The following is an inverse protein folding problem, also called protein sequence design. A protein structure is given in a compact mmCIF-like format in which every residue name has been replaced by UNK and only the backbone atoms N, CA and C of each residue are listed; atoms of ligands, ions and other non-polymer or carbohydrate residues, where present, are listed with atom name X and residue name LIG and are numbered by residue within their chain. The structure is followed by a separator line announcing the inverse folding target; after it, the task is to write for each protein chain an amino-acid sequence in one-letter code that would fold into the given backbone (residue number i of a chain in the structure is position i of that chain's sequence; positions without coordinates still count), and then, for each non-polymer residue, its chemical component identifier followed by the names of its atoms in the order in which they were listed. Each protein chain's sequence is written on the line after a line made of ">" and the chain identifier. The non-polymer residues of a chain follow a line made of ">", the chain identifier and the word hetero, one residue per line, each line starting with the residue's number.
data_IF_852143211404
#
_entry.id   IF_852143211404
#
_cell.length_a   1.000
_cell.length_b   1.000
_cell.length_c   1.000
_cell.angle_alpha   90.00
_cell.angle_beta   90.00
_cell.angle_gamma   90.00
#
_symmetry.space_group_name_H-M   'P 1'
#
loop_
_entity.id
_entity.type
_entity.pdbx_description
1 polymer ?
#
# COMPACT_ATOMS: atom_id res chain seq x y z
N UNK A 1 -12.13 -13.99 -11.15
CA UNK A 1 -12.38 -12.21 -11.78
C UNK A 1 -13.06 -11.53 -10.63
N UNK A 2 -11.90 -10.52 -9.95
CA UNK A 2 -12.00 -9.30 -9.79
C UNK A 2 -13.22 -9.17 -9.90
N UNK A 3 -14.71 -8.91 -10.23
CA UNK A 3 -15.47 -7.74 -10.50
C UNK A 3 -15.02 -6.59 -10.05
N UNK A 4 -14.73 -5.46 -11.19
CA UNK A 4 -14.91 -4.05 -11.01
C UNK A 4 -15.97 -3.35 -10.72
N UNK A 5 -16.18 -3.61 -8.72
CA UNK A 5 -17.53 -2.95 -8.21
C UNK A 5 -17.84 -1.74 -9.04
N UNK A 6 -18.39 -1.76 -10.21
CA UNK A 6 -19.07 -0.77 -10.86
C UNK A 6 -19.87 0.09 -10.13
N UNK A 7 -19.49 1.53 -8.98
CA UNK A 7 -20.40 2.12 -8.22
C UNK A 7 -20.89 2.72 -9.31
N UNK A 8 -22.60 2.34 -9.07
CA UNK A 8 -23.68 3.16 -9.27
C UNK A 8 -23.46 4.42 -10.14
N UNK A 9 -23.79 4.94 -11.12
CA UNK A 9 -23.71 6.08 -11.87
C UNK A 9 -23.95 7.45 -11.11
N UNK A 10 -24.55 7.28 -10.27
CA UNK A 10 -25.43 7.96 -9.66
C UNK A 10 -24.68 8.62 -8.35
N UNK A 11 -24.15 7.93 -7.84
CA UNK A 11 -23.18 7.79 -6.56
C UNK A 11 -22.94 9.19 -6.08
N UNK A 12 -22.16 9.92 -7.53
CA UNK A 12 -20.92 10.84 -7.28
C UNK A 12 -22.15 12.63 -8.14
N UNK A 13 -22.21 13.11 -7.57
CA UNK A 13 -22.44 14.85 -8.46
C UNK A 13 -21.51 15.13 -9.72
N UNK A 14 -22.37 16.20 -10.58
CA UNK A 14 -21.61 15.57 -12.16
C UNK A 14 -20.40 16.53 -11.83
N UNK A 15 -20.18 17.43 -10.77
CA UNK A 15 -18.76 17.96 -11.08
C UNK A 15 -17.46 17.16 -10.24
N UNK A 16 -18.29 16.25 -9.52
CA UNK A 16 -17.31 14.98 -8.89
C UNK A 16 -17.05 13.64 -9.95
N UNK A 17 -17.97 13.72 -10.74
CA UNK A 17 -17.64 12.84 -12.28
C UNK A 17 -16.53 13.17 -13.21
N UNK A 18 -16.68 14.73 -13.25
CA UNK A 18 -16.17 15.26 -13.85
C UNK A 18 -14.22 15.11 -13.25
N UNK A 19 -14.37 15.32 -12.19
CA UNK A 19 -13.16 15.32 -11.10
C UNK A 19 -12.27 13.80 -11.20
N UNK A 20 -13.12 12.99 -11.02
CA UNK A 20 -12.77 11.73 -11.19
C UNK A 20 -12.68 11.09 -12.70
N UNK A 21 -12.65 11.48 -13.76
CA UNK A 21 -12.53 11.33 -15.22
C UNK A 21 -11.62 12.14 -15.61
N UNK A 22 -10.88 13.25 -14.88
CA UNK A 22 -9.86 13.58 -15.44
C UNK A 22 -8.33 14.00 -14.71
N UNK A 23 -8.49 14.06 -13.20
CA UNK A 23 -8.21 14.50 -12.45
C UNK A 23 -6.59 13.11 -12.10
N UNK A 24 -7.26 11.86 -11.83
CA UNK A 24 -6.45 10.77 -11.73
C UNK A 24 -5.80 10.33 -12.56
N UNK A 25 -6.03 10.19 -14.04
CA UNK A 25 -5.16 10.56 -15.31
C UNK A 25 -3.91 11.77 -15.35
N UNK A 26 -4.57 12.83 -15.21
CA UNK A 26 -3.30 13.83 -14.32
C UNK A 26 -2.72 13.44 -13.65
N UNK A 27 -2.92 12.94 -12.45
CA UNK A 27 -2.29 12.66 -11.03
C UNK A 27 -0.93 11.73 -11.40
N UNK A 28 -1.61 10.33 -11.87
CA UNK A 28 -1.19 9.48 -12.49
C UNK A 28 0.25 9.96 -13.41
N UNK A 29 -0.03 10.40 -13.95
CA UNK A 29 1.21 10.67 -15.26
C UNK A 29 1.83 11.89 -14.34
N UNK A 30 1.24 12.69 -14.27
CA UNK A 30 2.73 13.85 -13.56
C UNK A 30 3.38 13.19 -12.05
N UNK A 31 2.60 12.35 -11.57
CA UNK A 31 3.62 11.49 -10.53
C UNK A 31 4.36 10.68 -10.96
N UNK A 32 4.32 9.93 -12.18
CA UNK A 32 5.30 9.01 -13.03
C UNK A 32 6.39 10.00 -13.40
N UNK A 33 6.16 11.53 -13.77
CA UNK A 33 7.35 12.02 -14.09
C UNK A 33 7.93 12.31 -13.04
N UNK A 34 6.83 12.89 -12.10
CA UNK A 34 8.28 13.23 -10.84
C UNK A 34 9.06 11.97 -10.19
N UNK A 35 8.72 10.99 -10.06
CA UNK A 35 9.30 10.22 -9.43
C UNK A 35 10.72 9.38 -10.27
N UNK A 36 10.59 9.89 -11.86
CA UNK A 36 11.63 9.45 -13.27
C UNK A 36 12.44 10.44 -12.80
N UNK A 37 12.01 11.64 -12.72
CA UNK A 37 13.53 12.43 -11.86
C UNK A 37 14.36 12.64 -10.29
N UNK A 38 13.96 11.43 -9.99
CA UNK A 38 14.52 11.17 -8.32
C UNK A 38 15.38 9.81 -9.07
N UNK A 39 16.03 9.59 -7.87
CA UNK A 39 17.08 8.58 -7.91
C UNK A 39 16.47 7.49 -7.01
N UNK A 40 16.54 6.60 -7.25
CA UNK A 40 16.18 5.29 -6.47
C UNK A 40 17.11 4.44 -5.86
N UNK A 41 16.74 4.40 -4.52
CA UNK A 41 17.91 3.30 -4.15
C UNK A 41 17.06 2.10 -3.45
N UNK A 42 17.66 0.84 -3.56
CA UNK A 42 16.93 -0.11 -2.91
C UNK A 42 17.73 -1.26 -2.13
N UNK A 43 16.77 -1.42 -1.37
CA UNK A 43 17.91 -2.11 0.29
C UNK A 43 17.10 -3.30 0.33
N UNK A 44 17.62 -4.14 0.62
CA UNK A 44 16.86 -5.32 1.20
C UNK A 44 16.13 -6.28 0.20
N UNK A 45 16.12 -5.89 -1.15
CA UNK A 45 15.46 -6.44 -2.37
C UNK A 45 15.69 -7.84 -2.09
N UNK A 46 16.08 -8.84 -1.60
CA UNK A 46 16.47 -10.08 -1.71
C UNK A 46 15.27 -10.66 -0.96
N UNK A 47 14.70 -9.84 0.03
CA UNK A 47 13.94 -10.57 0.93
C UNK A 47 12.82 -10.80 0.23
N UNK A 48 12.17 -9.69 -0.50
CA UNK A 48 10.97 -9.51 -1.27
C UNK A 48 10.97 -10.36 -2.36
N UNK A 49 12.15 -10.70 -3.33
CA UNK A 49 12.46 -10.69 -4.30
C UNK A 49 12.66 -13.31 -4.05
N UNK A 50 13.15 -13.09 -2.73
CA UNK A 50 13.54 -14.78 -1.99
C UNK A 50 12.18 -15.04 -1.61
N UNK A 51 11.12 -14.12 -1.57
CA UNK A 51 10.22 -14.73 -1.09
C UNK A 51 8.77 -14.87 -2.28
N UNK A 52 8.91 -14.06 -3.52
CA UNK A 52 8.07 -14.19 -4.49
C UNK A 52 8.65 -15.67 -5.24
N UNK A 53 10.40 -15.56 -5.17
CA UNK A 53 10.24 -17.19 -5.96
C UNK A 53 10.41 -18.31 -5.12
N UNK A 54 10.20 -18.28 -3.97
CA UNK A 54 9.78 -19.98 -3.12
C UNK A 54 8.62 -20.10 -2.99
N UNK A 55 7.86 -19.01 -2.61
CA UNK A 55 6.48 -18.95 -2.26
C UNK A 55 4.72 -18.75 -3.57
N UNK A 56 5.57 -17.68 -4.35
CA UNK A 56 4.85 -17.35 -5.74
C UNK A 56 4.05 -15.84 -5.65
N UNK A 57 3.95 -16.16 -4.39
CA UNK A 57 3.02 -14.66 -3.51
C UNK A 57 3.50 -14.70 -2.61
N UNK A 58 3.33 -13.25 -2.44
CA UNK A 58 3.29 -12.89 -0.86
C UNK A 58 2.30 -11.26 -0.81
N UNK A 59 2.50 -10.72 0.78
CA UNK A 59 1.91 -9.57 1.28
C UNK A 59 2.85 -8.21 1.43
N UNK A 60 2.36 -7.34 1.05
CA UNK A 60 3.57 -6.39 1.34
C UNK A 60 2.63 -5.51 2.48
N UNK A 61 3.46 -4.74 3.24
CA UNK A 61 3.25 -4.12 4.51
C UNK A 61 3.52 -2.74 4.45
N UNK A 62 2.82 -1.84 3.91
CA UNK A 62 3.40 -0.23 3.94
C UNK A 62 2.36 0.65 5.05
N UNK A 63 3.23 2.07 5.37
CA UNK A 63 2.21 2.64 6.18
C UNK A 63 1.61 4.16 4.57
N UNK A 64 0.86 4.68 5.46
CA UNK A 64 -0.45 5.29 4.93
C UNK A 64 0.68 6.39 4.00
N UNK A 65 1.63 7.03 4.47
CA UNK A 65 2.61 8.37 4.62
C UNK A 65 2.99 7.97 2.86
N UNK A 66 3.73 7.11 2.31
CA UNK A 66 4.27 6.66 1.55
C UNK A 66 3.48 5.99 0.38
N UNK A 67 2.33 5.50 0.76
CA UNK A 67 1.66 4.89 -0.53
C UNK A 67 1.67 5.31 -1.88
N UNK A 68 2.17 6.88 -1.84
CA UNK A 68 1.82 6.95 -3.15
C UNK A 68 3.36 6.64 -4.01
N UNK A 69 4.07 6.87 -3.28
CA UNK A 69 5.36 6.57 -3.84
C UNK A 69 5.47 5.37 -3.98
N UNK A 70 5.05 4.05 -3.02
CA UNK A 70 5.08 2.57 -2.94
C UNK A 70 4.37 2.49 -4.37
N UNK A 71 3.05 2.88 -4.79
CA UNK A 71 2.37 2.55 -5.56
C UNK A 71 2.46 2.63 -6.99
N UNK A 72 3.01 3.79 -6.73
CA UNK A 72 3.74 4.22 -8.46
C UNK A 72 5.18 3.89 -8.58
N UNK A 73 5.89 3.17 -7.65
CA UNK A 73 7.49 2.28 -8.15
C UNK A 73 6.70 0.90 -8.51
N UNK A 74 5.19 0.32 -7.97
CA UNK A 74 4.94 -0.52 -7.68
C UNK A 74 3.95 -1.06 -9.26
N UNK A 75 3.82 -0.44 -10.18
CA UNK A 75 3.12 -0.24 -11.27
C UNK A 75 3.49 -0.93 -12.35
N UNK A 76 2.71 -1.53 -13.13
CA UNK A 76 2.69 -2.69 -14.14
C UNK A 76 3.86 -4.33 -13.29
N UNK A 77 3.51 -4.03 -12.22
CA UNK A 77 3.85 -5.18 -11.42
C UNK A 77 3.19 -6.52 -10.55
N UNK A 78 1.83 -6.55 -11.28
CA UNK A 78 1.00 -7.38 -10.87
C UNK A 78 0.31 -7.33 -9.24
N UNK A 79 0.67 -5.68 -8.67
CA UNK A 79 -0.12 -5.55 -7.48
C UNK A 79 -1.69 -5.27 -7.29
N UNK A 80 -2.03 -5.95 -6.32
CA UNK A 80 -3.32 -5.96 -5.53
C UNK A 80 -3.68 -5.16 -4.35
N UNK A 81 -3.99 -4.04 -4.71
CA UNK A 81 -4.26 -3.26 -3.02
C UNK A 81 -5.64 -3.04 -2.43
N UNK A 82 -5.68 -2.45 -1.14
CA UNK A 82 -7.52 -2.08 -1.09
C UNK A 82 -7.50 -0.83 -1.31
N UNK A 83 -8.86 -0.38 -1.65
CA UNK A 83 -9.28 1.08 -1.87
C UNK A 83 -11.11 0.95 -0.86
N UNK A 84 -11.22 2.01 -0.54
CA UNK A 84 -12.86 2.20 0.16
C UNK A 84 -13.98 2.69 -0.92
N UNK A 85 -14.54 2.82 -0.77
CA UNK A 85 -15.75 3.17 -1.57
C UNK A 85 -16.36 4.68 -1.45
N UNK A 86 -15.57 5.18 -0.87
CA UNK A 86 -15.71 6.67 -1.00
C UNK A 86 -15.23 7.59 -2.33
N UNK A 87 -15.55 8.84 -1.82
CA UNK A 87 -14.79 9.93 -3.52
C UNK A 87 -13.69 9.66 -3.40
N UNK A 88 -12.50 9.89 -1.95
CA UNK A 88 -11.12 9.78 -1.85
C UNK A 88 -11.01 8.24 -2.72
N UNK A 89 -11.66 7.30 -2.30
CA UNK A 89 -11.17 5.44 -2.39
C UNK A 89 -11.62 5.35 -4.00
N UNK A 90 -12.50 5.89 -4.48
CA UNK A 90 -12.38 6.07 -6.04
C UNK A 90 -11.37 6.68 -6.58
N UNK A 91 -11.31 8.31 -6.43
CA UNK A 91 -9.92 8.53 -7.25
C UNK A 91 -9.00 7.71 -6.66
N UNK A 92 -8.55 7.43 -6.02
CA UNK A 92 -7.48 6.57 -5.69
C UNK A 92 -7.34 5.24 -6.26
N UNK A 93 -8.77 4.49 -6.00
CA UNK A 93 -8.40 3.04 -7.16
C UNK A 93 -8.52 3.53 -8.94
N UNK A 94 -9.17 4.42 -9.20
CA UNK A 94 -8.59 5.26 -10.77
C UNK A 94 -7.12 4.99 -11.37
N UNK A 95 -6.11 6.04 -10.21
CA UNK A 95 -5.35 6.39 -9.81
C UNK A 95 -4.05 4.99 -10.33
N UNK A 96 -4.70 4.20 -9.02
CA UNK A 96 -4.46 2.85 -9.35
C UNK A 96 -4.77 2.17 -10.45
N UNK A 97 -5.41 2.20 -11.26
CA UNK A 97 -6.06 1.85 -12.52
C UNK A 97 -5.13 2.00 -13.64
N UNK A 98 -4.37 3.52 -13.44
CA UNK A 98 -3.25 4.06 -14.50
C UNK A 98 -2.21 3.12 -14.20
N UNK A 99 -1.84 3.20 -13.17
CA UNK A 99 -0.28 2.22 -12.83
C UNK A 99 -0.50 1.01 -12.63
N UNK A 100 -2.13 0.47 -13.39
CA UNK A 100 -1.68 -1.49 -13.62
C UNK A 100 -1.68 -1.90 -12.33
N UNK A 101 -2.23 -1.52 -11.47
CA UNK A 101 -2.47 -1.95 -9.85
C UNK A 101 -4.52 -2.24 -9.70
N UNK A 102 -4.88 -3.34 -9.18
CA UNK A 102 -5.39 -3.78 -9.09
C UNK A 102 -6.03 -3.37 -7.79
N UNK A 103 -7.04 -2.99 -7.50
CA UNK A 103 -8.08 -2.25 -6.31
C UNK A 103 -9.18 -3.33 -5.56
N UNK A 104 -9.09 -4.24 -4.84
CA UNK A 104 -9.89 -4.67 -4.45
C UNK A 104 -10.57 -3.95 -3.43
N UNK A 105 -12.14 -4.23 -3.06
CA UNK A 105 -13.28 -2.70 -3.07
C UNK A 105 -13.66 -2.75 -2.01
N UNK A 106 -14.22 -1.82 -1.15
CA UNK A 106 -14.94 -2.34 0.04
C UNK A 106 -15.45 -1.29 1.16
N UNK A 107 -16.46 -1.59 1.63
CA UNK A 107 -16.64 -0.65 2.94
C UNK A 107 -15.93 -0.06 4.01
N UNK A 108 -15.11 1.18 4.41
CA UNK A 108 -14.27 1.12 5.34
C UNK A 108 -15.60 1.07 7.02
N UNK A 109 -16.70 1.43 6.56
CA UNK A 109 -17.66 1.54 7.69
C UNK A 109 -18.67 0.92 8.25
N UNK A 110 -18.42 -0.57 7.53
CA UNK A 110 -18.75 -1.61 8.06
C UNK A 110 -17.99 -3.14 8.32
N UNK A 111 -16.70 -2.22 8.92
CA UNK A 111 -15.35 -3.43 9.60
C UNK A 111 -14.49 -4.15 8.87
N UNK A 112 -14.68 -3.28 7.50
CA UNK A 112 -13.37 -3.56 5.98
C UNK A 112 -13.55 -4.84 5.90
N UNK A 113 -14.31 -5.88 6.19
CA UNK A 113 -14.32 -7.61 6.45
C UNK A 113 -14.61 -7.76 4.72
N UNK A 114 -15.56 -7.26 4.00
CA UNK A 114 -15.57 -7.14 2.51
C UNK A 114 -14.70 -7.02 2.00
N UNK A 115 -13.61 -5.75 1.88
CA UNK A 115 -12.53 -5.11 1.20
C UNK A 115 -11.60 -6.40 1.94
N UNK A 116 -11.43 -6.91 2.96
CA UNK A 116 -10.41 -7.87 3.09
C UNK A 116 -10.84 -9.04 2.51
N UNK A 117 -11.84 -9.52 2.31
CA UNK A 117 -12.36 -10.96 1.82
C UNK A 117 -11.84 -10.96 0.34
N UNK A 118 -12.42 -9.77 -0.18
CA UNK A 118 -11.87 -9.74 -1.46
C UNK A 118 -10.39 -9.76 -1.76
N UNK A 119 -9.72 -8.95 -0.32
CA UNK A 119 -8.31 -8.89 -1.01
C UNK A 119 -7.65 -10.34 -0.76
N UNK A 120 -7.75 -11.51 0.55
CA UNK A 120 -8.01 -12.77 0.08
C UNK A 120 -7.96 -13.20 -1.23
N UNK A 121 -10.00 -13.43 -2.07
CA UNK A 121 -9.33 -13.61 -2.91
C UNK A 121 -8.59 -13.15 -3.96
N UNK A 122 -8.33 -12.04 -4.04
CA UNK A 122 -7.34 -11.38 -5.38
C UNK A 122 -5.89 -11.93 -4.87
N UNK A 123 -4.93 -12.16 -3.34
CA UNK A 123 -4.45 -12.48 -3.10
C UNK A 123 -3.67 -14.14 -3.80
N UNK A 124 -4.83 -15.11 -4.24
CA UNK A 124 -4.79 -16.39 -4.68
C UNK A 124 -4.28 -16.22 -6.07
N UNK A 125 -4.24 -15.17 -6.83
CA UNK A 125 -3.71 -15.17 -7.94
C UNK A 125 -3.54 -14.01 -8.90
N UNK A 126 -2.67 -13.35 -7.57
CA UNK A 126 -2.10 -11.77 -7.69
C UNK A 126 -0.64 -12.25 -6.90
N UNK A 127 0.28 -12.04 -7.44
CA UNK A 127 2.04 -12.03 -6.93
C UNK A 127 1.76 -11.56 -5.86
N UNK A 128 1.04 -10.57 -5.73
CA UNK A 128 1.36 -9.61 -4.17
C UNK A 128 0.08 -8.67 -3.89
N UNK A 129 -0.19 -8.85 -2.97
CA UNK A 129 -1.27 -8.38 -2.30
C UNK A 129 -0.74 -7.28 -0.89
N UNK A 130 -1.55 -6.31 -0.94
CA UNK A 130 -0.95 -5.18 0.70
C UNK A 130 -2.02 -4.34 0.32
N UNK A 131 -1.82 -3.76 1.55
CA UNK A 131 -2.14 -2.08 1.93
C UNK A 131 -1.57 -1.70 2.68
N UNK A 132 -2.01 -0.05 3.24
CA UNK A 132 -1.78 0.35 4.35
C UNK A 132 -1.95 0.22 5.88
N UNK A 133 -1.22 -0.03 6.81
CA UNK A 133 -1.40 -0.48 7.52
C UNK A 133 -2.54 0.09 8.58
N UNK A 134 -2.33 1.49 8.88
CA UNK A 134 -2.60 2.34 10.03
C UNK A 134 -4.13 2.71 9.00
N UNK A 135 -4.53 2.25 8.43
CA UNK A 135 -5.95 2.21 7.72
C UNK A 135 -6.66 3.89 7.52
N UNK A 136 -7.52 3.82 7.18
CA UNK A 136 -8.01 5.90 6.44
C UNK A 136 -8.17 6.32 7.15
N UNK A 137 -7.67 6.27 8.76
CA UNK A 137 -8.30 7.10 9.66
C UNK A 137 -6.96 6.98 10.63
N UNK A 138 -6.17 6.32 10.78
CA UNK A 138 -4.97 6.33 11.16
C UNK A 138 -5.49 5.93 13.15
N UNK A 139 -4.65 6.04 14.16
CA UNK A 139 -3.34 6.43 13.80
C UNK A 139 -2.03 6.54 13.27
N UNK A 140 -1.20 7.52 12.33
CA UNK A 140 -0.17 7.12 11.52
C UNK A 140 0.48 6.10 12.12
N UNK A 141 1.47 5.31 11.73
CA UNK A 141 2.37 4.35 11.82
C UNK A 141 2.03 3.41 13.34
N UNK A 142 0.42 2.45 13.53
CA UNK A 142 -0.45 2.29 13.75
C UNK A 142 -0.60 0.97 13.30
N UNK A 143 -0.08 0.11 13.20
CA UNK A 143 -0.65 -1.48 12.11
C UNK A 143 -2.82 -1.43 13.43
N UNK A 144 -3.21 -1.84 11.69
CA UNK A 144 -5.03 -2.78 12.43
C UNK A 144 -4.15 -3.91 11.99
N UNK A 145 -5.89 -4.61 12.89
CA UNK A 145 -5.70 -5.85 13.09
C UNK A 145 -5.56 -7.30 11.52
N UNK A 146 -6.23 -6.11 10.75
CA UNK A 146 -6.25 -6.60 8.94
C UNK A 146 -4.98 -6.85 8.52
N UNK A 147 -3.72 -6.68 8.76
CA UNK A 147 -2.52 -7.28 8.34
C UNK A 147 -2.22 -8.86 8.56
N UNK A 148 -2.86 -9.11 10.19
CA UNK A 148 -2.50 -10.19 10.91
C UNK A 148 -3.93 -11.48 10.21
N UNK A 149 -5.27 -10.45 10.35
CA UNK A 149 -6.27 -11.68 9.61
C UNK A 149 -5.89 -12.01 8.30
N UNK A 150 -5.44 -11.02 7.43
CA UNK A 150 -4.68 -11.33 6.17
C UNK A 150 -3.66 -12.76 5.75
N UNK A 151 -2.50 -12.36 6.66
CA UNK A 151 -1.44 -13.14 6.56
C UNK A 151 -2.39 -14.88 7.22
N UNK A 152 -2.79 -14.78 8.53
CA UNK A 152 -3.82 -15.98 8.64
C UNK A 152 -4.66 -16.70 7.21
N UNK A 153 -5.28 -15.54 7.09
CA UNK A 153 -6.48 -16.49 5.94
C UNK A 153 -5.66 -16.76 4.68
N UNK A 154 -4.68 -16.40 4.36
CA UNK A 154 -3.85 -16.38 3.05
C UNK A 154 -2.46 -17.20 3.62
N UNK A 155 -2.30 -17.72 4.30
CA UNK A 155 -1.05 -18.36 4.73
C UNK A 155 -0.02 -17.57 3.63
N UNK A 156 0.46 -16.49 3.68
CA UNK A 156 1.58 -16.20 3.10
C UNK A 156 2.48 -14.68 3.99
N UNK A 157 3.69 -14.88 3.72
CA UNK A 157 4.74 -14.20 4.63
C UNK A 157 4.30 -13.06 3.98
N UNK A 158 4.57 -11.84 5.29
CA UNK A 158 4.17 -10.29 4.79
C UNK A 158 5.68 -9.95 5.21
N UNK A 159 6.08 -9.39 3.84
CA UNK A 159 7.31 -8.38 3.89
C UNK A 159 6.66 -6.84 4.01
N UNK A 160 7.27 -6.30 5.55
CA UNK A 160 7.44 -4.79 5.26
C UNK A 160 8.30 -3.99 4.48
N UNK A 161 7.92 -2.81 3.89
CA UNK A 161 8.33 -2.24 2.84
C UNK A 161 8.36 -0.84 2.78
N UNK A 162 9.06 -0.15 2.89
CA UNK A 162 9.69 1.56 3.51
C UNK A 162 9.42 2.16 2.06
N UNK A 163 9.06 3.23 2.22
CA UNK A 163 9.71 4.26 1.69
C UNK A 163 9.76 5.61 2.06
N UNK A 164 11.60 6.16 1.70
CA UNK A 164 11.45 7.51 2.39
C UNK A 164 11.80 8.38 1.51
N UNK A 165 11.76 9.76 1.17
CA UNK A 165 12.45 10.54 0.26
C UNK A 165 13.17 11.90 1.08
N UNK A 166 14.55 12.03 0.28
CA UNK A 166 15.28 12.57 1.55
C UNK A 166 14.63 13.75 1.38
N UNK A 167 14.21 14.34 0.50
CA UNK A 167 14.01 15.61 0.03
C UNK A 167 11.93 15.56 -0.10
N UNK A 168 11.17 16.19 0.31
CA UNK A 168 9.84 15.77 0.44
C UNK A 168 8.85 16.96 1.00
N UNK A 169 7.77 16.88 0.31
CA UNK A 169 6.94 17.54 0.85
C UNK A 169 6.07 16.54 1.99
N UNK A 170 5.72 17.35 3.14
CA UNK A 170 4.80 16.38 3.96
C UNK A 170 3.18 17.12 4.18
N UNK A 171 2.46 16.43 3.47
CA UNK A 171 0.73 17.56 3.76
C UNK A 171 0.33 17.58 4.88
N UNK A 172 -0.21 18.05 5.30
CA UNK A 172 -0.91 18.92 6.77
C UNK A 172 -2.55 17.97 6.81
N UNK A 173 -2.32 16.46 6.28
CA UNK A 173 -2.90 15.47 6.53
C UNK A 173 -2.78 14.40 7.58
N UNK A 174 -3.92 13.40 8.10
CA UNK A 174 -4.07 12.82 9.31
C UNK A 174 -2.88 11.73 8.88
N UNK A 175 -2.54 11.80 7.96
CA UNK A 175 -1.33 10.62 7.75
C UNK A 175 -0.10 11.55 7.12
N UNK A 176 0.02 12.56 7.29
CA UNK A 176 1.21 13.11 6.92
C UNK A 176 1.83 12.74 5.51
N UNK A 177 0.64 12.19 4.35
CA UNK A 177 1.52 12.35 2.68
C UNK A 177 2.98 12.92 2.56
N UNK A 178 3.11 11.91 2.02
CA UNK A 178 4.70 12.55 1.71
C UNK A 178 4.77 12.65 0.49
N UNK A 179 5.32 13.80 -0.24
CA UNK A 179 5.49 13.20 -1.79
C UNK A 179 6.63 14.12 -2.04
N UNK A 180 7.49 12.83 -2.95
CA UNK A 180 9.23 13.52 -3.12
C UNK A 180 9.07 14.90 -3.62
N UNK A 181 9.92 15.54 -3.71
CA UNK A 181 10.26 16.59 -4.23
C UNK A 181 11.10 16.01 -5.62
N UNK A 182 11.06 17.08 -7.06
CA UNK A 182 12.08 16.31 -7.68
C UNK A 182 13.32 16.37 -7.76
N UNK A 183 14.50 15.23 -8.22
CA UNK A 183 15.59 15.14 -7.77
C UNK A 183 15.69 14.57 -6.68
N UNK A 184 14.81 14.42 -5.64
CA UNK A 184 15.00 13.41 -4.63
C UNK A 184 15.95 12.31 -4.49
N UNK A 185 16.96 11.36 -3.45
CA UNK A 185 16.79 10.43 -3.58
C UNK A 185 15.35 9.87 -2.85
N UNK A 186 14.93 8.41 -3.19
CA UNK A 186 13.86 8.00 -2.61
C UNK A 186 14.95 6.86 -2.17
N UNK A 187 14.68 6.46 -0.45
CA UNK A 187 15.14 4.82 -0.39
C UNK A 187 13.86 3.92 -0.72
N UNK A 188 14.13 2.92 -1.27
CA UNK A 188 12.99 2.01 -1.34
C UNK A 188 13.49 0.71 -0.40
N UNK A 189 13.00 0.31 1.05
CA UNK A 189 13.77 -0.59 1.59
C UNK A 189 12.65 -2.04 1.94
N UNK A 190 13.23 -3.10 2.30
CA UNK A 190 12.25 -4.45 2.55
C UNK A 190 13.20 -4.84 4.01
N UNK A 191 12.50 -5.29 5.11
CA UNK A 191 12.86 -6.06 5.73
C UNK A 191 12.47 -7.48 5.51
N UNK A 192 13.24 -8.42 6.47
CA UNK A 192 13.10 -9.66 6.37
C UNK A 192 11.65 -9.78 6.47
N UNK A 193 11.08 -11.07 5.88
CA UNK A 193 10.02 -11.73 6.03
C UNK A 193 9.12 -11.91 7.34
N UNK A 194 7.75 -11.43 7.63
CA UNK A 194 7.27 -11.81 8.87
C UNK A 194 6.48 -13.26 8.12
N UNK A 195 6.95 -14.58 8.39
CA UNK A 195 5.91 -15.78 8.39
C UNK A 195 4.17 -15.52 8.85
N UNK A 196 3.71 -16.16 7.86
CA UNK A 196 2.19 -16.27 8.77
C UNK A 196 2.02 -16.36 9.92
N UNK A 197 0.87 -16.33 10.45
CA UNK A 197 0.57 -17.19 11.67
C UNK A 197 0.33 -18.59 11.59
N UNK A 198 -0.02 -19.29 12.63
CA UNK A 198 -0.04 -20.61 12.50
C UNK A 198 -1.46 -20.83 12.74
N UNK A 199 -2.64 -19.99 12.94
CA UNK A 199 -3.56 -20.37 13.23
C UNK A 199 -4.11 -18.96 12.49
N UNK A 200 -5.31 -18.69 13.16
CA UNK A 200 -6.57 -17.49 12.96
C UNK A 200 -6.97 -17.23 14.35
N UNK A 201 -6.33 -17.79 15.25
CA UNK A 201 -6.26 -16.87 16.89
C UNK A 201 -6.76 -15.54 16.78
N UNK A 202 -7.23 -15.17 17.90
CA UNK A 202 -6.98 -13.37 18.09
C UNK A 202 -5.20 -13.44 18.93
N UNK A 203 -4.60 -14.05 19.48
CA UNK A 203 -3.72 -14.00 19.89
C UNK A 203 -2.97 -14.35 18.82
N UNK A 204 -2.64 -15.03 17.72
CA UNK A 204 -1.76 -15.24 16.64
C UNK A 204 -1.31 -13.88 15.39
N UNK A 205 -3.39 -13.50 15.31
CA UNK A 205 -3.71 -12.33 14.71
C UNK A 205 -2.86 -10.76 15.34
N UNK A 206 -2.83 -11.24 16.62
CA UNK A 206 -2.39 -9.76 17.28
C UNK A 206 -0.93 -10.02 17.55
N UNK A 207 -0.46 -11.40 17.66
CA UNK A 207 0.89 -11.30 17.41
C UNK A 207 1.48 -11.13 16.22
N UNK A 208 0.87 -11.76 15.17
CA UNK A 208 1.68 -10.95 13.69
C UNK A 208 1.70 -9.61 13.69
N UNK A 209 0.56 -8.99 13.66
CA UNK A 209 0.11 -7.14 13.50
C UNK A 209 1.27 -6.66 14.19
N UNK A 210 1.72 -6.69 15.60
CA UNK A 210 2.59 -6.22 16.28
C UNK A 210 3.92 -6.78 15.76
N UNK A 211 4.24 -7.90 15.08
CA UNK A 211 5.50 -8.26 14.76
C UNK A 211 5.60 -7.02 13.34
N UNK A 212 4.88 -6.69 12.53
CA UNK A 212 4.91 -6.19 11.36
C UNK A 212 5.11 -4.91 11.37
N UNK A 213 3.94 -4.40 12.52
CA UNK A 213 4.39 -2.70 12.95
C UNK A 213 5.65 -2.51 13.39
N UNK A 214 5.99 -3.81 13.97
CA UNK A 214 7.79 -3.14 14.75
C UNK A 214 8.73 -3.46 13.71
N UNK A 215 8.64 -4.53 13.12
CA UNK A 215 9.18 -4.17 11.67
C UNK A 215 9.72 -2.97 10.54
N UNK A 216 8.71 -2.86 10.51
CA UNK A 216 7.94 -1.50 9.53
C UNK A 216 8.29 -0.16 10.22
N UNK A 217 8.26 0.24 11.79
CA UNK A 217 8.81 1.45 12.31
C UNK A 217 10.59 0.82 12.43
N UNK A 218 10.88 0.01 13.11
CA UNK A 218 12.29 -0.30 12.92
C UNK A 218 13.33 0.36 11.56
N UNK A 219 12.25 -0.50 10.50
CA UNK A 219 13.09 -0.05 8.96
C UNK A 219 13.08 1.60 8.68
N UNK A 220 11.60 1.80 9.06
CA UNK A 220 11.58 3.75 8.83
C UNK A 220 12.95 4.30 9.67
N UNK A 221 12.96 4.24 11.59
CA UNK A 221 13.81 4.94 11.80
C UNK A 221 15.13 4.38 11.31
N UNK A 222 15.70 3.27 10.41
CA UNK A 222 17.00 3.23 10.51
C UNK A 222 16.89 4.18 8.67
N UNK A 223 15.96 4.12 7.98
CA UNK A 223 16.38 5.16 7.02
C UNK A 223 16.04 6.61 7.02
N UNK A 224 15.27 6.77 8.04
CA UNK A 224 14.87 8.63 8.37
C UNK A 224 16.60 9.09 8.89
N UNK A 225 16.72 8.34 10.09
CA UNK A 225 18.08 8.97 10.40
C UNK A 225 19.49 9.41 9.73
N UNK A 226 18.95 9.17 8.08
CA UNK A 226 20.56 8.68 7.58
C UNK A 226 20.54 10.80 6.91
N UNK A 227 21.47 10.96 6.89
CA UNK A 227 22.19 11.94 6.24
C UNK A 227 21.42 12.31 4.68
N UNK A 228 20.64 13.42 4.23
CA UNK A 228 20.75 14.15 2.97
C UNK A 228 22.24 14.60 2.39
N UNK A 229 22.71 13.02 1.71
CA UNK A 229 23.86 13.71 0.71
C UNK A 229 23.36 14.45 -0.63
N UNK A 230 23.73 15.69 -0.26
CA UNK A 230 23.81 17.22 -1.38
C UNK A 230 24.58 16.78 -2.49
#
# INVERSE_FOLDING_TARGET
>A
MLQSINLPPNRFSPGQRIQLAVLPWLMAKTYILLQRSCTLEMRGEAHYENVLKNNGHCLVAIWHESMVMACCHNRNRGYVGLSSLSFDGEFAARVLKHWHIRAARGSSSRGGHEALAALVEASKTTPVSGFTLDGPKGPPRVAKPGIGVLAARTQLPVVPNAFVACNSWRLHTWDRLVIQKPFSRIICAYAPPIPPPSNDSPEEVERTRLAVEQSLNALYAEIEGEPVIK
#
